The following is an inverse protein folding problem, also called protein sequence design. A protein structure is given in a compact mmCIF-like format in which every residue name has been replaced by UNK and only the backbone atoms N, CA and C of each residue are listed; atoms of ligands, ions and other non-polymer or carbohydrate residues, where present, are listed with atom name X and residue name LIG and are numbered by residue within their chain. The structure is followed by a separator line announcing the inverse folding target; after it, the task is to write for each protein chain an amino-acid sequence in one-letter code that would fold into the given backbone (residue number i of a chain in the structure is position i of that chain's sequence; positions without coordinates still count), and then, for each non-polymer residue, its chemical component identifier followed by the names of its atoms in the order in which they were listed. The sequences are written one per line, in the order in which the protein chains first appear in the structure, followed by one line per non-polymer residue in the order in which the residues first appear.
data_IF_027979864610
#
_entry.id   IF_027979864610
#
_cell.length_a   1.000
_cell.length_b   1.000
_cell.length_c   1.000
_cell.angle_alpha   90.00
_cell.angle_beta   90.00
_cell.angle_gamma   90.00
#
_symmetry.space_group_name_H-M   'P 1'
#
loop_
_entity.id
_entity.type
_entity.pdbx_description
1 polymer ?
#
# COMPACT_ATOMS: atom_id res chain seq x y z
N UNK A 1 3.12 -6.31 -13.88
CA UNK A 1 3.48 -5.85 -12.90
C UNK A 1 4.72 -7.17 -12.09
N UNK A 2 5.61 -6.99 -11.40
CA UNK A 2 6.75 -8.26 -10.90
C UNK A 2 6.10 -8.21 -9.59
N UNK A 3 6.00 -10.04 -9.84
CA UNK A 3 5.68 -10.91 -8.77
C UNK A 3 6.93 -11.23 -7.70
N UNK A 4 6.80 -10.98 -7.18
CA UNK A 4 8.05 -11.80 -6.05
C UNK A 4 8.25 -12.47 -5.78
N UNK A 5 9.06 -13.77 -5.92
CA UNK A 5 9.50 -14.63 -6.10
C UNK A 5 8.19 -15.51 -6.90
N UNK A 6 7.31 -15.38 -7.85
CA UNK A 6 6.06 -15.20 -8.09
C UNK A 6 4.66 -15.30 -7.25
N UNK A 7 4.93 -14.72 -5.58
CA UNK A 7 4.17 -14.74 -4.25
C UNK A 7 2.64 -13.41 -5.33
N UNK A 8 1.58 -14.52 -4.98
CA UNK A 8 0.79 -12.65 -4.94
C UNK A 8 0.31 -12.28 -3.65
N UNK A 9 1.15 -11.57 -3.26
CA UNK A 9 1.50 -10.55 -2.13
C UNK A 9 0.26 -9.52 -1.62
N UNK A 10 -0.76 -9.91 -0.50
CA UNK A 10 -1.52 -9.18 0.05
C UNK A 10 -1.03 -7.74 0.54
N UNK A 11 -1.96 -6.61 0.24
CA UNK A 11 -1.55 -5.20 0.74
C UNK A 11 -2.67 -4.11 0.31
N UNK A 12 -2.32 -3.77 1.34
CA UNK A 12 -3.16 -2.75 1.87
C UNK A 12 -3.21 -0.99 1.99
N UNK A 13 -4.01 -0.70 1.09
CA UNK A 13 -3.84 0.78 0.84
C UNK A 13 -5.28 1.74 1.67
N UNK A 14 -4.86 2.64 2.56
CA UNK A 14 -5.75 3.62 2.85
C UNK A 14 -6.10 4.98 2.28
N UNK A 15 -6.99 4.99 1.80
CA UNK A 15 -7.15 6.54 0.74
C UNK A 15 -6.75 7.84 1.36
N UNK A 16 -6.60 8.79 0.79
CA UNK A 16 -5.85 10.30 1.42
C UNK A 16 -7.03 10.63 2.62
N UNK A 17 -8.33 10.72 1.67
CA UNK A 17 -9.27 11.23 2.27
C UNK A 17 -9.80 10.85 3.87
N UNK A 18 -9.56 8.97 3.72
CA UNK A 18 -9.61 8.83 5.24
C UNK A 18 -8.67 8.93 5.87
N UNK A 19 -7.51 9.19 5.80
CA UNK A 19 -6.40 9.39 6.39
C UNK A 19 -6.86 11.09 7.15
N UNK A 20 -7.01 12.16 5.91
CA UNK A 20 -7.05 13.59 6.47
C UNK A 20 -8.20 13.09 8.17
N UNK A 21 -9.38 12.53 7.80
CA UNK A 21 -10.58 12.42 8.69
C UNK A 21 -10.11 11.89 10.13
N UNK A 22 -9.57 10.34 10.09
CA UNK A 22 -8.96 9.84 11.33
C UNK A 22 -8.13 10.52 12.24
N UNK A 23 -7.03 11.30 10.65
CA UNK A 23 -6.09 12.08 11.92
C UNK A 23 -6.79 13.21 12.61
N UNK A 24 -7.47 13.96 12.02
CA UNK A 24 -8.55 15.16 12.34
C UNK A 24 -9.30 14.49 13.86
N UNK A 25 -9.62 12.86 14.05
CA UNK A 25 -10.48 12.72 14.54
C UNK A 25 -9.46 12.15 15.99
N UNK A 26 -8.16 11.68 15.89
CA UNK A 26 -7.06 10.93 16.61
C UNK A 26 -6.58 12.44 17.31
N UNK A 27 -6.34 13.64 16.39
CA UNK A 27 -6.14 15.02 17.45
C UNK A 27 -6.83 15.35 18.19
N UNK A 28 -8.15 15.79 17.97
CA UNK A 28 -9.54 15.92 18.69
C UNK A 28 -9.65 15.39 20.15
N UNK A 29 -8.91 13.99 20.03
CA UNK A 29 -9.34 12.81 21.63
C UNK A 29 -8.51 13.09 22.47
N UNK A 30 -8.78 13.84 23.32
CA UNK A 30 -7.15 13.85 24.05
C UNK A 30 -6.78 12.60 25.35
N UNK A 31 -8.03 11.73 25.27
CA UNK A 31 -7.90 10.49 26.03
C UNK A 31 -7.45 9.41 25.32
N UNK A 32 -7.28 9.27 23.82
CA UNK A 32 -6.51 8.39 23.10
C UNK A 32 -5.15 8.13 23.01
N UNK A 33 -4.74 6.57 24.15
CA UNK A 33 -3.22 6.01 24.71
C UNK A 33 -3.14 4.87 23.98
N UNK A 34 -2.29 4.52 23.50
CA UNK A 34 -1.26 3.05 22.74
C UNK A 34 -1.42 3.25 20.97
N UNK A 35 -1.22 1.99 20.67
CA UNK A 35 -1.02 1.84 19.08
C UNK A 35 -2.31 1.35 18.46
N UNK A 36 -2.75 2.11 17.46
CA UNK A 36 -3.68 2.11 16.41
C UNK A 36 -3.29 1.98 14.93
N UNK A 37 -3.53 1.27 14.27
CA UNK A 37 -3.52 0.92 13.04
C UNK A 37 -4.33 1.41 12.22
N UNK A 38 -4.03 2.39 11.47
CA UNK A 38 -4.29 3.51 10.55
C UNK A 38 -5.02 3.04 8.92
N UNK A 39 -5.44 1.75 9.25
CA UNK A 39 -6.07 0.83 7.93
C UNK A 39 -7.34 0.59 7.16
N UNK A 40 -7.64 0.68 6.42
CA UNK A 40 -8.82 0.04 6.19
C UNK A 40 -8.98 -1.54 6.31
N UNK A 41 -10.47 -1.64 6.47
CA UNK A 41 -10.59 -3.27 6.77
C UNK A 41 -10.40 -4.24 5.87
N UNK A 42 -10.67 -3.93 4.89
CA UNK A 42 -10.06 -5.05 3.82
C UNK A 42 -8.68 -4.89 3.02
N UNK A 43 -8.10 -5.59 2.38
CA UNK A 43 -6.54 -5.67 1.35
C UNK A 43 -6.92 -5.73 0.08
N UNK A 44 -6.28 -5.72 -0.78
CA UNK A 44 -5.95 -6.14 -1.85
C UNK A 44 -4.98 -6.83 -2.68
N UNK A 45 -4.50 -7.57 -3.46
CA UNK A 45 -3.48 -8.63 -3.79
C UNK A 45 -3.20 -8.06 -5.42
N UNK A 46 -1.54 -8.31 -4.96
CA UNK A 46 -0.62 -7.80 -6.08
C UNK A 46 -1.26 -8.21 -7.75
N UNK A 47 -1.97 -9.43 -7.65
CA UNK A 47 -2.79 -9.52 -8.94
C UNK A 47 -3.68 -9.05 -9.37
N UNK A 48 -4.34 -8.57 -8.00
CA UNK A 48 -5.87 -7.94 -8.82
C UNK A 48 -5.48 -6.38 -9.13
N UNK A 49 -4.85 -5.62 -8.31
CA UNK A 49 -3.75 -4.60 -8.73
C UNK A 49 -3.59 -4.51 -10.25
N UNK A 50 -2.76 -5.48 -10.42
CA UNK A 50 -1.91 -5.65 -12.06
C UNK A 50 -3.13 -5.68 -13.16
N UNK A 51 -4.50 -6.68 -12.50
CA UNK A 51 -5.20 -6.89 -13.77
C UNK A 51 -6.21 -5.78 -13.90
N UNK A 52 -6.44 -4.77 -12.15
CA UNK A 52 -6.66 -3.49 -12.54
C UNK A 52 -6.45 -2.65 -13.53
N UNK A 53 -5.02 -2.74 -13.81
CA UNK A 53 -3.94 -1.83 -14.47
C UNK A 53 -3.75 -1.92 -15.84
N UNK A 54 -4.53 -3.29 -16.49
CA UNK A 54 -4.20 -3.52 -17.78
C UNK A 54 -3.25 -4.48 -17.98
N UNK A 55 -1.85 -4.35 -16.62
CA UNK A 55 -0.74 -5.32 -16.79
C UNK A 55 -0.47 -6.67 -16.54
N UNK A 56 0.19 -7.25 -17.19
CA UNK A 56 0.69 -8.86 -16.69
C UNK A 56 1.36 -8.83 -15.79
N UNK A 57 1.23 -9.99 -14.67
CA UNK A 57 2.00 -10.56 -14.02
C UNK A 57 3.51 -11.15 -14.30
N UNK A 58 4.24 -10.64 -14.15
CA UNK A 58 5.71 -11.68 -14.49
C UNK A 58 6.26 -12.31 -12.99
N UNK A 59 6.46 -13.62 -12.66
CA UNK A 59 7.25 -13.45 -11.73
C UNK A 59 8.73 -13.44 -12.00
N UNK A 60 9.13 -12.70 -11.00
CA UNK A 60 10.80 -12.75 -10.87
C UNK A 60 11.60 -12.95 -9.87
N UNK A 61 12.73 -13.93 -9.68
CA UNK A 61 13.21 -14.32 -8.48
C UNK A 61 13.56 -13.05 -7.76
N UNK A 62 13.23 -12.99 -6.61
CA UNK A 62 13.23 -12.13 -5.44
C UNK A 62 14.68 -12.09 -5.59
N UNK A 63 15.71 -12.70 -5.17
CA UNK A 63 17.48 -12.41 -4.93
C UNK A 63 17.87 -11.77 -6.14
N UNK A 64 16.93 -12.11 -7.59
CA UNK A 64 17.57 -10.99 -8.85
C UNK A 64 17.12 -9.57 -8.34
N UNK A 65 15.89 -9.55 -8.47
CA UNK A 65 15.38 -8.31 -8.40
C UNK A 65 15.91 -7.18 -6.97
N UNK A 66 15.94 -8.07 -5.89
CA UNK A 66 16.93 -7.57 -4.98
C UNK A 66 18.21 -7.12 -5.31
N UNK A 67 18.92 -7.80 -6.03
CA UNK A 67 20.06 -7.30 -6.69
C UNK A 67 20.41 -6.17 -7.55
N UNK A 68 19.24 -6.10 -8.60
CA UNK A 68 19.00 -5.25 -9.57
C UNK A 68 18.72 -3.88 -9.02
N UNK A 69 17.55 -3.98 -7.76
CA UNK A 69 17.20 -2.82 -7.09
C UNK A 69 18.68 -2.04 -6.26
N UNK A 70 19.09 -2.94 -5.32
CA UNK A 70 20.17 -2.33 -4.60
C UNK A 70 21.27 -1.63 -5.94
N UNK A 71 21.69 -2.09 -6.89
CA UNK A 71 22.49 -1.63 -8.49
C UNK A 71 21.93 -0.22 -8.13
N UNK A 72 20.94 -0.22 -8.34
CA UNK A 72 19.91 0.99 -9.36
C UNK A 72 19.94 2.00 -8.14
N UNK A 73 19.65 1.50 -6.56
CA UNK A 73 19.87 2.16 -5.73
C UNK A 73 21.22 3.24 -5.00
N UNK A 74 21.99 2.33 -5.17
CA UNK A 74 23.18 2.49 -5.38
C UNK A 74 24.26 4.03 -6.36
N UNK A 75 23.76 3.16 -7.68
CA UNK A 75 23.84 4.53 -8.57
C UNK A 75 22.80 5.75 -8.80
N UNK A 76 21.94 5.49 -7.56
CA UNK A 76 21.22 6.87 -7.54
C UNK A 76 19.97 6.77 -8.88
N UNK A 77 20.07 5.71 -9.79
CA UNK A 77 18.89 5.53 -11.04
C UNK A 77 17.79 5.04 -10.28
N UNK A 78 17.35 4.84 -9.35
CA UNK A 78 15.89 4.59 -9.24
C UNK A 78 15.69 5.35 -7.44
N UNK A 79 14.26 5.65 -7.57
CA UNK A 79 13.84 6.18 -5.80
C UNK A 79 13.60 4.77 -5.12
N UNK A 80 13.67 3.61 -5.56
CA UNK A 80 13.14 2.42 -4.61
C UNK A 80 14.44 1.82 -4.36
N UNK A 81 14.09 1.80 -3.03
CA UNK A 81 15.34 1.39 -1.78
C UNK A 81 15.34 -0.26 -1.67
N UNK A 82 16.50 -1.28 -1.39
CA UNK A 82 16.55 -2.66 -1.37
C UNK A 82 15.14 -2.59 0.31
N UNK A 83 15.14 -2.00 0.84
CA UNK A 83 14.30 -2.14 1.89
C UNK A 83 12.97 -2.14 1.47
N UNK A 84 12.54 -1.68 0.34
CA UNK A 84 11.03 -1.25 -0.45
C UNK A 84 10.92 -2.76 -0.89
N UNK A 85 11.89 -3.52 -1.26
CA UNK A 85 11.54 -4.55 -1.82
C UNK A 85 11.48 -5.74 -0.69
N UNK A 86 11.51 -5.46 0.20
CA UNK A 86 11.48 -6.51 1.10
C UNK A 86 9.73 -6.18 1.55
N UNK A 87 9.59 -5.31 1.66
CA UNK A 87 8.22 -4.81 2.10
C UNK A 87 7.43 -5.01 0.95
N UNK A 88 7.38 -5.35 -0.33
CA UNK A 88 6.50 -5.81 -1.22
C UNK A 88 6.68 -6.70 -1.34
N UNK A 89 7.45 -7.81 -0.64
CA UNK A 89 7.26 -9.13 -1.00
C UNK A 89 6.32 -9.62 0.35
N UNK A 90 6.61 -9.59 1.69
CA UNK A 90 6.06 -10.06 2.81
C UNK A 90 4.85 -8.92 2.91
N UNK A 91 3.31 -9.05 2.10
CA UNK A 91 2.78 -8.08 2.79
C UNK A 91 2.07 -8.12 3.85
N UNK A 92 1.93 -7.14 4.78
CA UNK A 92 1.85 -6.86 6.13
C UNK A 92 -0.03 -6.38 5.67
N UNK A 93 -0.67 -6.84 6.22
CA UNK A 93 -1.94 -6.99 6.89
C UNK A 93 -2.35 -6.30 8.39
N UNK A 94 -2.49 -4.87 8.61
CA UNK A 94 -2.74 -5.02 9.98
C UNK A 94 -4.44 -4.82 10.18
N UNK A 95 -5.17 -4.90 11.81
CA UNK A 95 -6.44 -4.88 11.78
C UNK A 95 -7.05 -3.41 12.39
N UNK A 96 -7.70 -3.14 11.60
CA UNK A 96 -8.35 -1.19 12.35
C UNK A 96 -9.22 -1.54 13.26
N UNK A 97 -9.51 -2.76 13.99
CA UNK A 97 -10.32 -3.04 14.86
C UNK A 97 -10.75 -2.01 15.80
N UNK A 98 -9.38 -1.88 16.84
CA UNK A 98 -8.91 -0.73 17.58
C UNK A 98 -9.31 0.54 17.57
N UNK A 99 -9.28 1.37 16.23
CA UNK A 99 -9.80 2.17 15.80
C UNK A 99 -10.82 2.59 15.44
N UNK A 100 -11.24 1.68 14.79
CA UNK A 100 -13.07 1.48 14.81
C UNK A 100 -13.77 1.47 15.15
N UNK A 101 -13.41 0.37 16.58
CA UNK A 101 -14.80 0.61 17.34
C UNK A 101 -14.20 1.48 18.79
N UNK A 102 -12.85 1.95 18.31
CA UNK A 102 -13.00 4.11 18.81
C UNK A 102 -13.98 4.81 18.43
N UNK A 103 -14.03 4.77 17.08
CA UNK A 103 -14.87 6.00 16.60
C UNK A 103 -15.50 6.28 16.21
N UNK A 104 -16.15 4.67 15.68
CA UNK A 104 -17.16 3.84 14.93
C UNK A 104 -17.34 4.10 13.21
N UNK A 105 -16.27 4.33 13.04
CA UNK A 105 -15.54 5.00 11.44
C UNK A 105 -15.73 4.04 10.47
N UNK A 106 -16.40 4.06 9.71
CA UNK A 106 -16.97 3.37 8.25
C UNK A 106 -15.38 3.84 7.52
N UNK A 107 -14.56 3.51 7.25
CA UNK A 107 -13.87 3.77 5.96
C UNK A 107 -14.55 3.77 4.48
N UNK A 108 -14.56 4.97 4.00
CA UNK A 108 -15.00 5.64 2.69
C UNK A 108 -14.65 4.62 1.23
N UNK A 109 -13.15 4.39 1.14
CA UNK A 109 -12.70 3.48 0.37
C UNK A 109 -12.20 2.47 0.57
N UNK A 110 -12.14 1.30 0.01
CA UNK A 110 -11.66 -0.01 0.15
C UNK A 110 -10.27 0.41 -0.62
N UNK A 111 -9.86 -0.68 -0.48
CA UNK A 111 -7.67 -0.98 -0.87
C UNK A 111 -8.00 -1.11 -2.12
N UNK A 112 -8.45 -1.38 -2.97
CA UNK A 112 -8.44 -1.31 -4.22
C UNK A 112 -8.86 -0.21 -4.79
N UNK A 113 -10.15 0.54 -4.29
CA UNK A 113 -10.81 2.04 -4.79
C UNK A 113 -9.48 3.19 -4.56
N UNK A 114 -9.07 2.87 -3.39
CA UNK A 114 -7.67 3.57 -2.78
C UNK A 114 -7.06 3.37 -3.87
N UNK A 115 -6.43 2.54 -4.25
CA UNK A 115 -5.56 2.41 -5.15
C UNK A 115 -5.62 2.88 -6.78
N UNK A 116 -7.02 2.85 -6.74
CA UNK A 116 -7.28 3.16 -7.93
C UNK A 116 -7.27 4.61 -8.30
N UNK A 117 -8.02 5.30 -7.94
CA UNK A 117 -8.08 6.71 -7.80
C UNK A 117 -6.55 7.05 -7.77
N UNK A 118 -5.90 6.78 -6.61
CA UNK A 118 -4.25 7.16 -7.02
C UNK A 118 -3.17 7.11 -8.15
N UNK A 119 -4.10 5.55 -9.08
CA UNK A 119 -3.13 5.60 -10.30
C UNK A 119 -4.20 6.25 -11.53
N UNK A 120 -5.40 6.92 -11.12
CA UNK A 120 -6.03 7.86 -12.13
C UNK A 120 -5.16 9.60 -11.95
N UNK A 121 -5.35 10.09 -10.55
CA UNK A 121 -4.31 11.12 -10.17
C UNK A 121 -3.62 10.97 -11.12
N UNK A 122 -2.84 10.31 -11.11
CA UNK A 122 -1.17 10.34 -11.75
C UNK A 122 -1.43 9.94 -13.47
N UNK A 123 -2.20 9.41 -13.66
CA UNK A 123 -2.21 9.49 -15.62
C UNK A 123 -2.56 10.88 -15.89
N UNK A 124 -3.77 11.45 -14.90
CA UNK A 124 -4.08 13.24 -15.29
C UNK A 124 -3.03 13.87 -15.20
N UNK A 125 -2.04 13.52 -14.21
CA UNK A 125 -0.52 14.83 -14.01
C UNK A 125 0.72 14.71 -14.81
N UNK A 126 0.64 12.93 -15.80
CA UNK A 126 1.24 12.83 -17.11
C UNK A 126 2.51 11.79 -16.21
N UNK A 127 2.18 11.50 -15.03
CA UNK A 127 3.50 11.15 -14.28
C UNK A 127 3.96 9.08 -14.54
N UNK A 128 2.33 8.53 -15.10
CA UNK A 128 2.64 7.31 -15.41
C UNK A 128 2.40 6.85 -16.57
#
# INVERSE_FOLDING_TARGET
MPLFGGMDTKTQWIHEDDVKVLTALVLRDVEITGIFNLVPEDYTRSRVMAQALGKRCLPVPLRLFRFAVSVLWFLRLSKAAPSMVRLATYGIVASPKKLRDRYQYRFRFGSLGAFLDAVSKRRQNGTL
#
